data_IF_155915317948
#
_entry.id   IF_155915317948
#
_cell.length_a   1.000
_cell.length_b   1.000
_cell.length_c   1.000
_cell.angle_alpha   90.00
_cell.angle_beta   90.00
_cell.angle_gamma   90.00
#
_symmetry.space_group_name_H-M   'P 1'
#
loop_
_entity.id
_entity.type
_entity.pdbx_description
1 polymer ?
#
# COMPACT_ATOMS: atom_id res chain seq x y z
N UNK A 1 -3.08 -16.47 -11.53
CA UNK A 1 -3.72 -15.40 -11.41
C UNK A 1 -4.86 -16.03 -11.37
N UNK A 2 -5.96 -15.59 -11.34
CA UNK A 2 -7.30 -16.07 -11.01
C UNK A 2 -7.76 -15.98 -12.27
N UNK A 3 -9.09 -17.13 -12.25
CA UNK A 3 -10.25 -17.10 -13.69
C UNK A 3 -10.78 -15.50 -14.19
N UNK A 4 -10.55 -15.08 -14.72
CA UNK A 4 -10.99 -14.22 -15.88
C UNK A 4 -9.86 -12.54 -15.51
N UNK A 5 -8.85 -12.58 -15.13
CA UNK A 5 -8.05 -11.57 -14.68
C UNK A 5 -7.80 -11.19 -16.62
N UNK A 6 -7.61 -9.87 -16.98
CA UNK A 6 -7.52 -9.06 -18.04
C UNK A 6 -6.00 -9.76 -18.77
N UNK A 7 -5.57 -9.91 -19.78
CA UNK A 7 -4.75 -10.36 -20.56
C UNK A 7 -3.23 -9.36 -20.13
N UNK A 8 -3.73 -8.30 -20.36
CA UNK A 8 -3.05 -6.69 -19.66
C UNK A 8 -2.30 -6.80 -18.64
N UNK A 9 -3.33 -6.87 -17.80
CA UNK A 9 -2.80 -6.55 -16.34
C UNK A 9 -1.86 -7.86 -15.98
N UNK A 10 -2.07 -9.36 -15.69
CA UNK A 10 -1.48 -10.32 -16.09
C UNK A 10 0.44 -10.27 -16.97
N UNK A 11 -0.07 -9.58 -17.90
CA UNK A 11 1.58 -9.36 -18.99
C UNK A 11 2.12 -8.14 -18.24
N UNK A 12 1.23 -7.60 -17.32
CA UNK A 12 2.12 -6.28 -16.87
C UNK A 12 2.59 -6.63 -15.33
N UNK A 13 2.01 -7.66 -14.38
CA UNK A 13 2.46 -7.75 -13.34
C UNK A 13 3.73 -9.09 -13.51
N UNK A 14 3.64 -9.91 -14.88
CA UNK A 14 4.51 -10.23 -15.05
C UNK A 14 6.00 -9.47 -15.65
N UNK A 15 5.62 -8.54 -15.89
CA UNK A 15 6.79 -7.69 -16.38
C UNK A 15 7.40 -6.76 -14.98
N UNK A 16 6.50 -6.30 -14.36
CA UNK A 16 7.06 -6.07 -13.21
C UNK A 16 7.73 -6.83 -12.06
N UNK A 17 7.52 -7.66 -11.84
CA UNK A 17 8.05 -9.01 -10.69
C UNK A 17 9.84 -9.12 -10.91
N UNK A 18 9.87 -9.18 -12.34
CA UNK A 18 11.80 -8.99 -11.96
C UNK A 18 12.33 -7.85 -11.62
N UNK A 19 11.68 -6.43 -11.49
CA UNK A 19 11.95 -5.37 -11.53
C UNK A 19 11.79 -5.03 -10.12
N UNK A 20 11.22 -5.74 -9.82
CA UNK A 20 10.83 -5.45 -7.58
C UNK A 20 12.09 -5.26 -6.66
N UNK A 21 13.02 -6.09 -6.77
CA UNK A 21 13.89 -6.07 -6.20
C UNK A 21 14.98 -4.79 -6.42
N UNK A 22 14.67 -4.43 -7.76
CA UNK A 22 15.64 -2.67 -7.72
C UNK A 22 14.61 -1.88 -7.67
N UNK A 23 13.20 -1.79 -7.60
CA UNK A 23 12.05 -0.62 -7.16
C UNK A 23 11.95 -0.45 -5.42
N UNK A 24 12.23 -1.64 -4.52
CA UNK A 24 12.07 -2.02 -3.48
C UNK A 24 13.51 -2.33 -2.80
N UNK A 25 14.82 -1.75 -3.23
CA UNK A 25 15.97 -1.96 -2.50
C UNK A 25 16.12 -1.17 -1.15
N UNK A 26 15.35 -1.34 -0.48
CA UNK A 26 15.65 -0.09 0.63
C UNK A 26 16.23 -1.30 1.81
N UNK A 27 17.04 -0.61 2.91
CA UNK A 27 18.03 -1.16 3.77
C UNK A 27 16.96 -1.45 5.01
N UNK A 28 15.35 -1.19 4.70
CA UNK A 28 14.69 -0.83 5.96
C UNK A 28 14.16 -2.73 6.36
N UNK A 29 14.43 -2.59 7.82
CA UNK A 29 13.98 -3.67 8.60
C UNK A 29 12.46 -4.19 8.61
N UNK A 30 12.25 -5.38 8.49
CA UNK A 30 11.02 -5.69 8.46
C UNK A 30 10.37 -5.22 9.69
N UNK A 31 9.21 -4.70 9.72
CA UNK A 31 8.12 -3.87 10.51
C UNK A 31 6.66 -4.76 10.83
N UNK A 32 6.33 -4.66 12.47
CA UNK A 32 4.96 -4.90 12.52
C UNK A 32 4.04 -4.25 12.04
N UNK A 33 3.23 -4.26 10.48
CA UNK A 33 2.04 -3.79 10.26
C UNK A 33 0.78 -4.55 10.71
N UNK A 34 -0.34 -3.50 10.42
CA UNK A 34 -1.48 -3.17 10.23
C UNK A 34 -1.99 -4.11 9.33
N UNK A 35 -1.60 -4.09 8.16
CA UNK A 35 -1.72 -4.54 7.04
C UNK A 35 -2.92 -4.20 5.99
N UNK A 36 -4.25 -3.87 6.84
CA UNK A 36 -5.32 -3.35 6.21
C UNK A 36 -5.42 -1.72 7.09
N UNK A 37 -4.69 -1.13 7.00
CA UNK A 37 -4.95 0.32 7.72
C UNK A 37 -5.31 1.25 6.75
N UNK A 38 -6.35 1.62 6.60
CA UNK A 38 -7.28 3.11 6.13
C UNK A 38 -8.40 3.86 6.78
N UNK A 39 -8.58 4.70 6.31
CA UNK A 39 -9.41 5.65 7.38
C UNK A 39 -11.04 4.94 7.70
N UNK A 40 -11.36 3.65 7.27
CA UNK A 40 -12.22 3.23 7.75
C UNK A 40 -11.76 2.43 8.93
N UNK A 41 -10.83 1.66 9.13
CA UNK A 41 -9.95 0.62 9.90
C UNK A 41 -9.23 1.73 11.35
N UNK A 42 -9.74 3.14 11.51
CA UNK A 42 -9.27 3.74 12.22
C UNK A 42 -10.19 4.94 12.48
N UNK A 43 -10.12 5.29 14.56
CA UNK A 43 -10.91 5.81 14.60
C UNK A 43 -10.23 6.51 15.99
N UNK A 44 -11.15 6.94 16.75
CA UNK A 44 -10.10 7.77 18.12
C UNK A 44 -11.21 7.31 19.25
N UNK A 45 -11.29 7.11 20.14
CA UNK A 45 -12.05 6.92 21.36
C UNK A 45 -12.34 8.42 22.04
N UNK A 46 -13.05 8.31 22.68
CA UNK A 46 -13.84 9.51 23.54
C UNK A 46 -12.34 10.28 24.21
N UNK A 47 -11.48 9.59 24.52
CA UNK A 47 -10.54 10.21 25.64
C UNK A 47 -9.53 10.51 24.11
N UNK A 48 -9.54 10.84 23.15
CA UNK A 48 -8.73 10.94 22.18
C UNK A 48 -7.82 10.40 21.86
N UNK A 49 -7.64 9.05 22.37
CA UNK A 49 -7.03 7.68 22.14
C UNK A 49 -7.12 7.31 20.74
N UNK A 50 -5.79 7.11 19.94
CA UNK A 50 -5.66 6.45 18.58
C UNK A 50 -6.31 5.29 18.90
N UNK A 51 -7.61 4.44 17.88
CA UNK A 51 -7.66 3.46 17.58
C UNK A 51 -7.54 2.70 16.37
N UNK A 52 -7.16 1.65 16.53
CA UNK A 52 -7.40 0.53 14.82
C UNK A 52 -7.77 -0.58 14.67
N UNK A 53 -8.88 -1.18 13.60
CA UNK A 53 -9.71 -2.06 14.15
C UNK A 53 -9.13 -3.07 12.51
N UNK A 54 -10.30 -4.29 12.37
CA UNK A 54 -9.90 -5.20 11.77
C UNK A 54 -8.22 -5.46 10.71
N UNK A 55 -7.50 -5.98 11.81
CA UNK A 55 -5.89 -5.76 11.42
C UNK A 55 -5.66 -7.34 10.11
N UNK A 56 -5.38 -6.95 9.17
CA UNK A 56 -4.29 -7.95 8.16
C UNK A 56 -2.95 -8.32 8.97
N UNK A 57 -3.22 -8.37 9.90
CA UNK A 57 -1.21 -7.95 10.76
C UNK A 57 -0.54 -8.95 9.49
N UNK A 58 1.07 -8.55 9.44
CA UNK A 58 1.74 -9.34 8.92
C UNK A 58 3.20 -8.30 9.53
N UNK A 59 4.50 -9.06 9.28
CA UNK A 59 5.74 -8.33 9.75
C UNK A 59 6.50 -8.38 8.06
N UNK A 60 6.13 -7.10 7.71
CA UNK A 60 6.65 -6.99 6.08
C UNK A 60 7.02 -5.60 6.34
N UNK A 61 7.28 -4.73 5.08
CA UNK A 61 7.94 -3.37 4.79
C UNK A 61 7.21 -2.67 5.39
N UNK A 62 7.31 -1.59 6.22
CA UNK A 62 6.26 -0.33 6.93
C UNK A 62 5.59 0.34 6.23
N UNK A 63 6.75 0.75 4.72
CA UNK A 63 5.71 1.70 3.55
C UNK A 63 4.60 1.13 3.44
N UNK A 64 4.01 -0.34 3.88
CA UNK A 64 2.95 -0.67 3.07
C UNK A 64 1.95 -0.41 4.03
N UNK A 65 1.85 -0.32 5.26
CA UNK A 65 0.66 0.70 5.98
C UNK A 65 0.48 1.89 5.46
N UNK A 66 1.65 2.90 5.23
CA UNK A 66 1.73 4.18 4.66
C UNK A 66 1.02 4.20 3.22
N UNK A 67 1.23 3.24 2.58
CA UNK A 67 0.78 3.38 1.28
C UNK A 67 -0.63 2.73 0.95
N UNK A 68 -1.09 2.11 2.68
CA UNK A 68 -2.91 2.04 2.52
C UNK A 68 -3.62 2.86 3.02
N UNK A 69 -2.68 3.35 3.37
CA UNK A 69 -3.53 4.93 4.55
C UNK A 69 -3.89 5.88 3.69
N UNK A 70 -3.08 6.27 2.62
CA UNK A 70 -3.07 6.88 1.41
C UNK A 70 -3.98 6.48 0.08
N UNK A 71 -4.44 5.27 0.14
CA UNK A 71 -5.01 5.03 -0.67
C UNK A 71 -6.60 5.16 -1.04
N UNK A 72 -7.29 5.02 0.03
CA UNK A 72 -8.68 6.05 0.43
C UNK A 72 -8.75 7.55 0.35
N UNK A 73 -8.22 8.50 0.31
CA UNK A 73 -8.16 9.71 0.95
C UNK A 73 -7.29 10.34 1.96
N UNK A 74 -6.36 9.11 2.41
CA UNK A 74 -5.42 10.34 3.46
C UNK A 74 -6.07 9.98 4.86
N UNK A 75 -4.89 9.80 5.54
CA UNK A 75 -5.11 10.48 7.01
C UNK A 75 -4.82 11.84 7.13
N UNK A 76 -4.48 12.75 8.22
CA UNK A 76 -4.30 14.01 7.91
C UNK A 76 -3.07 14.15 7.61
N UNK A 77 -2.68 15.54 7.09
CA UNK A 77 -0.86 15.73 6.83
C UNK A 77 -0.38 15.62 8.42
N UNK A 78 -1.67 15.80 9.42
CA UNK A 78 -0.54 15.58 10.84
C UNK A 78 0.25 14.52 11.23
N UNK A 79 -1.10 13.21 10.57
CA UNK A 79 -0.41 12.20 11.12
C UNK A 79 0.82 11.48 10.67
N UNK A 80 1.35 12.28 9.11
CA UNK A 80 1.90 11.75 8.34
C UNK A 80 3.27 12.43 8.83
N UNK A 81 3.06 13.90 9.20
CA UNK A 81 4.23 14.74 9.67
C UNK A 81 4.75 14.03 11.19
N UNK A 82 3.86 13.34 11.91
CA UNK A 82 3.92 12.95 13.05
C UNK A 82 4.64 11.63 12.81
N UNK A 83 4.51 10.45 11.86
CA UNK A 83 5.22 9.13 11.91
C UNK A 83 6.50 9.74 11.45
N UNK A 84 6.40 10.66 10.21
CA UNK A 84 8.02 10.72 9.95
C UNK A 84 8.91 11.37 10.88
N UNK A 85 8.63 12.39 11.85
CA UNK A 85 9.14 13.20 12.88
C UNK A 85 9.79 11.95 13.89
N UNK A 86 9.05 10.77 13.76
CA UNK A 86 9.85 9.48 14.78
C UNK A 86 10.26 8.63 14.37
N UNK A 87 10.01 7.85 12.92
CA UNK A 87 10.49 6.74 12.31
C UNK A 87 10.44 7.61 10.57
N UNK A 88 11.73 8.51 10.09
CA UNK A 88 11.46 9.11 9.01
C UNK A 88 11.61 7.62 8.07
N UNK A 89 10.63 7.33 6.80
CA UNK A 89 10.48 6.47 5.56
C UNK A 89 12.58 7.18 5.49
N UNK A 90 12.48 6.21 4.10
CA UNK A 90 13.41 6.02 3.32
C UNK A 90 13.40 7.44 2.58
N UNK A 91 14.54 8.36 2.07
CA UNK A 91 14.24 8.92 0.65
C UNK A 91 13.36 8.63 -0.58
N UNK A 92 12.90 9.28 -0.79
CA UNK A 92 11.79 8.53 -2.08
C UNK A 92 10.58 8.21 -1.70
N UNK A 93 10.37 7.76 -0.19
CA UNK A 93 9.12 6.84 0.37
C UNK A 93 7.62 7.29 -0.72
N UNK A 94 7.73 8.38 -0.80
CA UNK A 94 6.40 9.09 -1.78
C UNK A 94 6.46 8.62 -3.11
N UNK A 95 6.91 8.60 -3.42
CA UNK A 95 7.35 7.81 -5.29
C UNK A 95 7.22 6.52 -5.27
N UNK A 96 7.74 5.83 -4.13
CA UNK A 96 7.37 4.60 -3.57
C UNK A 96 5.86 3.89 -3.32
N UNK A 97 5.33 5.02 -2.92
CA UNK A 97 3.27 4.46 -2.52
C UNK A 97 2.69 3.89 -3.46
N UNK A 98 2.40 4.33 -4.69
CA UNK A 98 1.89 3.59 -5.36
C UNK A 98 2.50 2.29 -5.61
N UNK A 99 3.43 1.76 -5.62
CA UNK A 99 4.10 0.30 -5.38
C UNK A 99 3.62 0.01 -4.28
N UNK A 100 3.85 0.60 -3.22
CA UNK A 100 3.25 -0.39 -2.07
C UNK A 100 1.44 -0.20 -1.91
N UNK A 101 0.99 0.62 -2.66
CA UNK A 101 -0.54 0.29 -3.18
C UNK A 101 -1.01 -0.96 -4.11
N UNK A 102 -0.09 -1.03 -5.16
CA UNK A 102 -0.43 -1.92 -5.71
C UNK A 102 -0.90 -3.32 -5.32
N UNK A 103 -0.15 -3.71 -4.46
CA UNK A 103 -0.53 -5.17 -3.29
C UNK A 103 -2.32 -5.17 -2.65
N UNK A 104 -2.44 -3.91 -2.47
CA UNK A 104 -4.18 -3.47 -2.04
C UNK A 104 -4.99 -3.46 -3.26
N UNK A 105 -4.58 -2.84 -4.41
CA UNK A 105 -5.40 -2.79 -5.19
C UNK A 105 -5.50 -4.15 -6.14
N UNK A 106 -4.84 -4.88 -5.78
CA UNK A 106 -4.69 -5.84 -7.05
C UNK A 106 -5.58 -7.02 -6.08
N UNK A 107 -5.34 -6.39 -4.36
CA UNK A 107 -6.47 -7.58 -3.06
C UNK A 107 -7.51 -6.77 -3.67
N UNK A 108 -7.93 -5.86 -3.53
CA UNK A 108 -9.69 -5.05 -4.10
C UNK A 108 -9.92 -5.35 -5.84
N UNK A 109 -8.98 -5.87 -6.38
CA UNK A 109 -9.87 -6.54 -8.63
C UNK A 109 -10.05 -8.12 -7.82
N UNK A 110 -9.19 -8.47 -6.56
CA UNK A 110 -9.59 -9.62 -6.30
C UNK A 110 -11.29 -9.64 -5.74
N UNK A 111 -11.23 -8.95 -5.18
CA UNK A 111 -12.34 -9.01 -4.63
C UNK A 111 -14.04 -8.38 -5.00
N UNK A 112 -13.69 -7.26 -5.70
CA UNK A 112 -14.94 -5.97 -6.57
C UNK A 112 -14.41 -6.00 -7.39
N UNK A 113 -13.68 -6.18 -8.54
CA UNK A 113 -13.63 -6.46 -10.22
C UNK A 113 -12.95 -5.65 -10.87
N UNK A 114 -13.76 -4.70 -11.68
CA UNK A 114 -13.13 -4.21 -12.82
C UNK A 114 -13.01 -2.76 -12.44
N UNK A 115 -13.17 -1.84 -11.48
CA UNK A 115 -12.74 -0.48 -11.04
C UNK A 115 -11.32 -0.40 -11.00
N UNK A 116 -10.75 -1.57 -10.41
CA UNK A 116 -9.02 -1.91 -9.59
C UNK A 116 -7.91 -2.13 -10.65
N UNK A 117 -8.95 -2.98 -11.54
CA UNK A 117 -7.74 -4.14 -12.65
C UNK A 117 -7.10 -2.19 -13.43
N UNK A 118 -7.64 -1.62 -13.87
CA UNK A 118 -7.02 -0.15 -14.53
C UNK A 118 -6.70 0.67 -13.59
N UNK A 119 -6.86 1.01 -12.98
CA UNK A 119 -5.45 1.17 -11.12
C UNK A 119 -4.68 0.41 -11.00
N UNK A 120 -4.72 -0.95 -10.99
CA UNK A 120 -3.71 -1.39 -11.12
C UNK A 120 -2.30 -1.76 -12.15
N UNK A 121 -3.16 -1.57 -13.42
CA UNK A 121 -2.46 -1.28 -14.76
C UNK A 121 -2.13 0.25 -15.04
N UNK A 122 -2.38 1.26 -14.13
CA UNK A 122 -1.44 2.33 -14.00
C UNK A 122 -0.65 2.46 -13.31
N UNK A 123 -0.62 2.04 -12.06
CA UNK A 123 0.40 2.28 -11.34
C UNK A 123 1.44 0.81 -12.35
N UNK A 124 1.14 -0.55 -12.08
CA UNK A 124 2.40 -1.12 -12.81
C UNK A 124 3.05 -0.05 -13.84
N UNK A 125 2.35 0.02 -15.06
CA UNK A 125 2.87 1.01 -16.09
C UNK A 125 3.91 2.08 -15.87
N UNK A 126 3.87 2.76 -14.57
CA UNK A 126 4.46 4.08 -14.13
C UNK A 126 6.13 3.35 -13.49
N UNK A 127 5.73 1.88 -13.20
CA UNK A 127 6.99 1.31 -13.06
C UNK A 127 7.71 0.26 -13.34
N UNK A 128 6.77 0.37 -15.40
CA UNK A 128 7.72 -0.46 -16.07
C UNK A 128 8.35 0.26 -17.28
#
# INVERSE_FOLDING_TARGET
LAKGCPTRLREGIEKLIPRLDGLLDDIDPPSHIHGDLWAGNAGTLKDHRPIFFDPAYATAHRELDLGMSLLFGGFSDGFYRAYEAIYPPQPGWRQRVPLHQLYYVLAHYHLFGAPYDEQALDIITAFL
#
